data_IF_471515538967
#
_entry.id   IF_471515538967
#
_cell.length_a   1.000
_cell.length_b   1.000
_cell.length_c   1.000
_cell.angle_alpha   90.00
_cell.angle_beta   90.00
_cell.angle_gamma   90.00
#
_symmetry.space_group_name_H-M   'P 1'
#
loop_
_entity.id
_entity.type
_entity.pdbx_description
1 polymer ?
#
# COMPACT_ATOMS: atom_id res chain seq x y z
N UNK A 1 16.96 1.70 -8.39
CA UNK A 1 15.71 1.15 -8.00
C UNK A 1 14.62 2.30 -8.27
N UNK A 2 14.81 2.62 -9.85
CA UNK A 2 13.81 3.79 -10.52
C UNK A 2 12.40 3.67 -9.68
N UNK A 3 12.25 4.42 -9.34
CA UNK A 3 9.93 4.75 -9.00
C UNK A 3 9.88 3.84 -7.90
N UNK A 4 10.31 3.07 -6.68
CA UNK A 4 9.85 3.00 -5.68
C UNK A 4 9.43 4.07 -4.68
N UNK A 5 8.79 4.15 -4.28
CA UNK A 5 8.45 5.35 -2.94
C UNK A 5 8.43 4.59 -2.14
N UNK A 6 8.08 3.35 -1.66
CA UNK A 6 7.96 3.21 -0.04
C UNK A 6 8.10 1.69 -0.26
N UNK A 7 8.68 0.74 0.42
CA UNK A 7 8.56 -0.81 0.75
C UNK A 7 9.27 -0.98 2.09
N UNK A 8 7.80 -1.53 2.60
CA UNK A 8 8.32 -2.53 4.36
C UNK A 8 7.60 -3.94 4.34
N UNK A 9 7.53 -4.51 5.27
CA UNK A 9 7.55 -5.60 6.10
C UNK A 9 5.92 -5.59 6.83
N UNK A 10 4.90 -5.29 6.43
CA UNK A 10 4.07 -5.49 7.69
C UNK A 10 3.40 -6.76 7.93
N UNK A 11 3.41 -6.68 9.38
CA UNK A 11 2.18 -8.03 10.41
C UNK A 11 0.97 -7.46 10.37
N UNK A 12 0.27 -8.12 10.33
CA UNK A 12 -1.51 -8.22 10.12
C UNK A 12 -1.93 -8.34 11.78
N UNK A 13 -2.08 -7.36 12.25
CA UNK A 13 -2.23 -7.30 13.67
C UNK A 13 -3.44 -7.62 14.11
N UNK A 14 -4.88 -7.32 13.29
CA UNK A 14 -6.31 -7.25 12.79
C UNK A 14 -6.61 -7.20 11.56
N UNK A 15 -8.09 -7.80 11.73
CA UNK A 15 -8.72 -8.08 10.77
C UNK A 15 -10.31 -7.59 10.77
N UNK A 16 -10.68 -6.60 10.40
CA UNK A 16 -12.08 -6.15 10.65
C UNK A 16 -13.07 -5.84 12.12
N UNK A 17 -12.35 -5.09 12.66
CA UNK A 17 -12.09 -4.86 13.90
C UNK A 17 -13.83 -4.21 14.44
N UNK A 18 -14.40 -3.82 13.43
CA UNK A 18 -15.96 -2.88 13.34
C UNK A 18 -17.03 -4.38 13.29
N UNK A 19 -16.44 -5.83 12.73
CA UNK A 19 -16.89 -6.78 12.05
C UNK A 19 -16.79 -6.71 10.46
N UNK A 20 -17.30 -8.07 9.97
CA UNK A 20 -16.97 -7.88 8.72
C UNK A 20 -18.33 -7.85 8.30
N UNK A 21 -18.56 -6.28 7.38
CA UNK A 21 -19.40 -5.93 6.76
C UNK A 21 -19.70 -5.72 5.13
N UNK A 22 -18.79 -6.25 4.86
CA UNK A 22 -18.81 -6.82 3.16
C UNK A 22 -18.29 -8.54 3.08
N UNK A 23 -18.84 -9.13 2.38
CA UNK A 23 -18.18 -10.55 2.06
C UNK A 23 -17.31 -11.06 1.37
N UNK A 24 -16.43 -10.29 0.40
CA UNK A 24 -15.24 -10.38 -0.34
C UNK A 24 -13.98 -9.14 -0.16
N UNK A 25 -14.55 -8.02 0.48
CA UNK A 25 -13.60 -7.13 1.06
C UNK A 25 -13.27 -6.99 3.06
N UNK A 26 -12.17 -6.95 3.11
CA UNK A 26 -11.77 -6.75 4.28
C UNK A 26 -10.65 -5.90 4.48
N UNK A 27 -11.08 -5.33 5.55
CA UNK A 27 -10.16 -3.98 6.39
C UNK A 27 -9.01 -5.08 7.47
N UNK A 28 -7.94 -4.66 6.81
CA UNK A 28 -6.49 -5.38 7.47
C UNK A 28 -6.20 -4.08 8.54
N UNK A 29 -5.81 -3.90 9.77
CA UNK A 29 -5.16 -3.34 10.40
C UNK A 29 -3.65 -3.96 10.80
N UNK A 30 -2.42 -3.54 10.43
CA UNK A 30 -1.15 -3.74 10.08
C UNK A 30 -0.37 -3.02 10.57
N UNK A 31 0.80 -3.57 11.18
CA UNK A 31 1.85 -2.74 11.45
C UNK A 31 2.69 -3.03 11.00
N UNK A 32 3.68 -2.06 10.83
CA UNK A 32 5.12 -2.34 10.14
C UNK A 32 6.02 -2.87 11.05
N UNK A 33 6.79 -3.38 11.08
CA UNK A 33 8.26 -4.33 11.46
C UNK A 33 9.24 -3.45 11.73
N UNK A 34 9.91 -3.02 11.34
CA UNK A 34 10.63 -1.68 11.12
C UNK A 34 10.97 -0.08 11.31
N UNK A 35 9.36 -0.14 11.58
CA UNK A 35 9.38 1.65 11.58
C UNK A 35 8.21 2.19 12.33
N UNK A 36 7.36 1.33 12.91
CA UNK A 36 6.20 1.76 13.90
C UNK A 36 4.95 2.48 12.97
N UNK A 37 5.41 1.95 12.23
CA UNK A 37 3.84 2.93 11.11
C UNK A 37 2.57 1.46 10.78
N UNK A 38 1.52 2.33 10.99
CA UNK A 38 0.80 2.03 11.26
C UNK A 38 -0.40 2.09 10.34
N UNK A 39 -0.63 0.49 9.10
CA UNK A 39 -1.22 0.37 7.94
C UNK A 39 -3.11 0.03 7.83
N UNK A 40 -3.55 0.55 7.49
CA UNK A 40 -5.32 0.14 7.14
C UNK A 40 -5.36 0.25 6.34
N UNK A 41 -5.63 -0.87 5.43
CA UNK A 41 -6.29 -1.27 3.99
C UNK A 41 -6.88 -2.20 3.96
N UNK A 42 -7.62 -2.07 3.10
CA UNK A 42 -8.96 -2.35 2.42
C UNK A 42 -8.29 -3.40 0.88
N UNK A 43 -8.45 -4.60 1.62
CA UNK A 43 -8.37 -5.97 0.44
C UNK A 43 -9.40 -6.65 0.20
N UNK A 44 -9.13 -7.14 -1.22
CA UNK A 44 -10.28 -8.28 -1.69
C UNK A 44 -10.21 -9.83 -1.09
N UNK A 45 -10.34 -10.11 -0.01
CA UNK A 45 -10.12 -11.31 0.66
C UNK A 45 -10.69 -12.63 0.05
N UNK A 46 -11.46 -12.39 -0.93
CA UNK A 46 -11.70 -13.91 -1.90
C UNK A 46 -10.93 -14.19 -3.11
N UNK A 47 -9.62 -12.86 -3.60
CA UNK A 47 -9.00 -12.76 -4.37
C UNK A 47 -7.55 -13.57 -3.60
N UNK A 48 -7.53 -12.85 -2.52
CA UNK A 48 -6.10 -12.78 -2.08
C UNK A 48 -6.55 -13.21 -0.17
N UNK A 49 -6.28 -13.93 0.34
CA UNK A 49 -7.19 -14.71 1.68
C UNK A 49 -5.57 -14.40 2.47
N UNK A 50 -5.65 -13.37 3.31
CA UNK A 50 -4.94 -13.08 4.67
C UNK A 50 -5.64 -13.51 5.91
N UNK A 51 -4.61 -14.12 6.75
CA UNK A 51 -5.07 -14.51 8.32
C UNK A 51 -4.07 -13.74 9.24
N UNK A 52 -5.06 -13.66 10.28
CA UNK A 52 -4.48 -12.79 11.18
C UNK A 52 -3.09 -13.55 11.53
N UNK A 53 -2.25 -12.51 11.83
CA UNK A 53 -0.50 -12.54 12.14
C UNK A 53 0.32 -12.38 11.10
N UNK A 54 -0.43 -13.00 9.34
CA UNK A 54 0.18 -13.40 8.68
C UNK A 54 1.05 -11.45 8.36
N UNK A 55 2.51 -11.99 7.82
CA UNK A 55 3.20 -10.84 6.98
C UNK A 55 3.68 -11.54 6.01
N UNK A 56 3.29 -9.97 5.75
CA UNK A 56 3.69 -9.72 3.76
C UNK A 56 4.46 -8.64 3.59
N UNK A 57 4.82 -8.70 2.12
CA UNK A 57 6.21 -7.16 2.05
C UNK A 57 5.00 -6.77 1.34
N UNK A 58 5.20 -5.01 1.69
CA UNK A 58 4.34 -4.74 0.87
C UNK A 58 5.16 -3.51 0.08
N UNK A 59 5.13 -3.04 -1.37
CA UNK A 59 5.95 -1.95 -2.14
C UNK A 59 4.71 -0.73 -2.60
N UNK A 60 5.51 0.49 -2.56
CA UNK A 60 4.56 1.40 -3.53
C UNK A 60 5.28 2.13 -4.48
N UNK A 61 4.76 2.22 -5.59
CA UNK A 61 5.85 2.45 -6.97
C UNK A 61 4.94 3.38 -7.55
N UNK A 62 5.83 4.48 -8.12
CA UNK A 62 5.07 5.11 -9.26
C UNK A 62 4.82 4.65 -10.36
N UNK A 63 5.56 3.62 -10.51
CA UNK A 63 5.51 2.86 -12.30
C UNK A 63 6.26 1.27 -12.17
N UNK A 64 4.97 0.57 -12.67
CA UNK A 64 5.42 -0.78 -12.67
C UNK A 64 6.71 -1.22 -14.00
N UNK A 65 7.30 -0.65 -14.75
CA UNK A 65 8.38 -0.61 -15.55
C UNK A 65 9.50 -0.07 -14.62
N UNK A 66 10.68 -1.30 -14.74
CA UNK A 66 11.76 -1.33 -14.38
C UNK A 66 12.71 0.11 -14.88
N UNK A 67 12.50 0.83 -16.02
CA UNK A 67 13.44 1.72 -16.42
C UNK A 67 12.94 3.09 -15.66
N UNK A 68 11.80 3.08 -14.68
CA UNK A 68 11.23 4.09 -14.43
C UNK A 68 10.85 5.07 -15.26
N UNK A 69 10.45 5.00 -16.32
CA UNK A 69 10.08 5.72 -17.32
C UNK A 69 8.24 5.76 -16.60
N UNK A 70 8.16 7.18 -16.49
CA UNK A 70 6.73 7.59 -16.44
C UNK A 70 5.32 7.05 -17.08
N UNK A 71 4.08 6.32 -16.50
CA UNK A 71 3.26 5.40 -16.92
C UNK A 71 2.32 6.29 -17.98
N UNK A 72 2.30 5.72 -19.01
CA UNK A 72 1.74 6.60 -20.05
C UNK A 72 -0.31 6.62 -19.81
N UNK A 73 -0.51 6.08 -19.17
CA UNK A 73 -1.73 5.77 -18.29
C UNK A 73 -2.98 4.61 -18.61
N UNK A 74 -2.14 4.31 -20.64
CA UNK A 74 -2.74 3.21 -20.73
C UNK A 74 -2.17 1.93 -20.56
N UNK A 75 -3.25 0.99 -19.92
CA UNK A 75 -2.83 -0.27 -19.66
C UNK A 75 -2.86 -1.14 -20.52
N UNK A 76 -1.54 -1.44 -21.12
CA UNK A 76 -0.95 -3.33 -22.05
C UNK A 76 -1.50 -4.46 -21.89
N UNK A 77 -2.01 -5.02 -22.03
CA UNK A 77 -1.80 -6.25 -21.23
C UNK A 77 -1.04 -7.01 -22.46
N UNK A 78 -0.05 -6.56 -23.38
CA UNK A 78 1.04 -7.67 -24.75
C UNK A 78 2.35 -6.76 -23.99
N UNK A 79 2.56 -5.67 -22.83
CA UNK A 79 3.99 -5.12 -22.61
C UNK A 79 4.05 -6.10 -21.07
N UNK A 80 3.43 -6.88 -20.59
CA UNK A 80 3.69 -7.16 -19.25
C UNK A 80 4.91 -8.27 -18.91
N UNK A 81 5.33 -8.62 -20.32
CA UNK A 81 7.01 -9.17 -19.70
C UNK A 81 7.71 -8.44 -19.19
N UNK A 82 8.40 -9.20 -18.06
CA UNK A 82 9.36 -8.24 -17.32
C UNK A 82 9.02 -6.74 -16.38
N UNK A 83 7.58 -7.01 -15.87
CA UNK A 83 7.38 -5.48 -15.08
C UNK A 83 7.50 -6.15 -13.83
N UNK A 84 7.54 -5.17 -12.77
CA UNK A 84 7.52 -5.11 -11.36
C UNK A 84 6.55 -6.40 -10.47
N UNK A 85 5.28 -6.39 -11.00
CA UNK A 85 4.12 -7.20 -10.64
C UNK A 85 4.10 -8.68 -10.70
N UNK A 86 5.54 -9.07 -11.79
CA UNK A 86 5.33 -10.59 -11.95
C UNK A 86 6.17 -10.97 -10.75
N UNK A 87 6.82 -10.67 -9.52
CA UNK A 87 7.81 -10.71 -9.19
C UNK A 87 6.51 -10.78 -7.01
N UNK A 88 5.33 -9.93 -7.38
CA UNK A 88 3.94 -10.21 -6.26
C UNK A 88 3.05 -10.83 -6.35
N UNK A 89 2.43 -11.14 -5.82
CA UNK A 89 1.27 -11.62 -5.74
C UNK A 89 0.11 -10.97 -5.49
N UNK A 90 -0.57 -9.79 -5.36
CA UNK A 90 -0.98 -8.86 -5.30
C UNK A 90 -0.83 -7.36 -5.59
N UNK A 91 -1.26 -6.75 -6.56
CA UNK A 91 -1.08 -5.46 -7.45
C UNK A 91 -2.57 -4.69 -7.07
N UNK A 92 -2.31 -3.73 -6.92
CA UNK A 92 -3.41 -2.67 -6.94
C UNK A 92 -3.26 -1.45 -7.39
N UNK A 93 -3.64 -0.80 -8.23
CA UNK A 93 -3.71 0.78 -8.94
C UNK A 93 -4.98 2.34 -8.44
N UNK A 94 -3.89 2.66 -7.86
CA UNK A 94 -4.75 4.11 -7.25
C UNK A 94 -4.17 5.44 -6.78
N UNK A 95 -4.56 5.94 -6.33
CA UNK A 95 -4.16 7.64 -6.14
C UNK A 95 -4.57 8.16 -4.68
N UNK A 96 -3.21 8.98 -4.84
CA UNK A 96 -3.09 9.75 -2.76
C UNK A 96 -4.82 10.91 -3.07
N UNK A 97 -5.30 10.66 -2.21
CA UNK A 97 -6.91 11.54 -2.35
C UNK A 97 -6.32 12.68 -0.94
N UNK A 98 -5.70 12.64 0.17
CA UNK A 98 -5.72 13.38 1.11
C UNK A 98 -4.48 13.01 1.74
N UNK A 99 -3.71 13.57 2.05
CA UNK A 99 -2.39 13.40 3.13
C UNK A 99 -2.83 14.52 4.50
N UNK A 100 -2.74 14.44 5.65
CA UNK A 100 -2.55 14.79 6.68
C UNK A 100 -1.31 15.07 7.35
N UNK A 101 -0.87 16.03 8.08
CA UNK A 101 0.34 15.89 9.29
C UNK A 101 -0.81 16.12 10.64
N UNK A 102 0.27 15.28 11.69
CA UNK A 102 -0.34 15.43 12.67
C UNK A 102 -0.12 16.55 13.25
N UNK A 103 0.22 17.93 13.44
CA UNK A 103 -0.10 18.99 13.87
C UNK A 103 -0.59 18.93 15.17
N UNK A 104 -1.15 18.37 15.71
CA UNK A 104 -1.86 18.11 17.41
C UNK A 104 -0.92 17.96 18.64
N UNK A 105 0.19 17.03 18.39
CA UNK A 105 0.99 16.51 19.14
C UNK A 105 2.20 17.49 19.01
N UNK A 106 2.78 17.88 20.32
CA UNK A 106 4.47 18.29 19.94
C UNK A 106 5.84 17.64 19.17
N UNK A 107 5.43 16.64 18.65
CA UNK A 107 6.01 15.87 17.70
C UNK A 107 5.21 15.86 16.18
N UNK A 108 6.10 16.90 15.26
CA UNK A 108 5.46 17.48 14.19
C UNK A 108 6.39 16.78 13.35
N UNK A 109 6.45 15.11 13.57
CA UNK A 109 7.19 13.90 12.92
C UNK A 109 6.05 13.25 12.00
N UNK A 110 4.76 13.02 12.83
CA UNK A 110 4.03 12.33 12.02
C UNK A 110 2.81 12.07 10.61
N UNK A 111 3.36 11.65 10.05
CA UNK A 111 2.60 12.02 8.52
C UNK A 111 1.60 10.63 8.16
N UNK A 112 -0.09 10.92 8.03
CA UNK A 112 -0.90 9.97 7.61
C UNK A 112 -1.47 10.11 6.25
N UNK A 113 -0.83 9.48 5.12
CA UNK A 113 -1.60 9.21 3.74
C UNK A 113 -2.30 8.19 3.51
N UNK A 114 -3.28 8.74 2.86
CA UNK A 114 -4.51 8.30 2.64
C UNK A 114 -4.53 8.15 0.86
N UNK A 115 -5.18 6.76 0.72
CA UNK A 115 -5.01 5.76 -0.66
C UNK A 115 -5.82 5.49 -1.12
N UNK A 116 -6.28 5.84 -2.37
CA UNK A 116 -7.59 5.12 -2.78
C UNK A 116 -7.28 4.36 -4.19
N UNK A 117 -7.51 2.87 -4.28
CA UNK A 117 -7.64 1.56 -4.67
C UNK A 117 -8.98 1.86 -5.43
N UNK A 118 -9.55 2.37 -6.31
CA UNK A 118 -11.19 2.15 -6.67
C UNK A 118 -12.32 2.12 -6.27
N UNK A 119 -12.01 2.78 -5.17
CA UNK A 119 -12.69 2.29 -3.63
C UNK A 119 -12.35 1.13 -2.70
N UNK A 120 -11.32 1.20 -2.74
CA UNK A 120 -10.78 0.63 -1.72
C UNK A 120 -10.00 1.56 -1.11
N UNK A 121 -9.51 1.60 0.36
CA UNK A 121 -9.15 2.97 0.93
C UNK A 121 -8.15 2.16 1.63
N UNK A 122 -6.62 3.07 1.93
CA UNK A 122 -5.89 2.77 2.80
C UNK A 122 -5.54 3.69 3.14
N UNK A 123 -4.79 3.57 4.26
CA UNK A 123 -4.37 4.74 5.37
C UNK A 123 -2.90 4.10 5.88
N UNK A 124 -1.71 4.90 5.61
CA UNK A 124 -0.60 4.76 5.76
C UNK A 124 0.26 5.91 6.95
N UNK A 125 0.23 5.53 8.18
CA UNK A 125 0.82 6.47 9.61
C UNK A 125 1.80 6.13 9.26
N UNK A 126 2.82 7.24 9.49
CA UNK A 126 4.43 6.84 9.52
C UNK A 126 5.05 7.81 10.15
N UNK A 127 6.56 8.15 9.71
CA UNK A 127 7.27 9.54 9.76
C UNK A 127 7.35 9.97 8.66
N UNK A 128 7.64 11.30 8.93
CA UNK A 128 7.31 12.29 7.35
C UNK A 128 8.71 12.07 6.44
N UNK A 129 9.89 11.56 7.09
CA UNK A 129 10.94 10.98 6.49
C UNK A 129 10.92 9.40 5.71
N UNK A 130 9.87 9.22 5.84
CA UNK A 130 9.50 8.34 5.39
C UNK A 130 8.44 7.78 4.38
N UNK A 131 7.42 8.89 4.87
CA UNK A 131 6.31 9.43 3.40
C UNK A 131 7.08 10.40 2.25
N UNK A 132 8.32 10.49 2.50
CA UNK A 132 9.06 11.50 1.37
C UNK A 132 8.39 11.02 -0.07
N UNK A 133 8.23 11.99 -1.07
CA UNK A 133 7.58 11.68 -2.29
C UNK A 133 6.29 11.33 -2.65
N UNK A 134 5.22 11.30 -1.42
CA UNK A 134 3.84 11.14 -1.79
C UNK A 134 3.21 12.59 -2.27
N UNK A 135 2.26 13.06 -3.43
CA UNK A 135 1.85 14.25 -3.67
C UNK A 135 0.51 13.53 -3.61
N UNK A 136 -0.33 14.69 -3.42
CA UNK A 136 -1.69 14.77 -3.39
C UNK A 136 -2.36 14.60 -4.99
N UNK A 137 -3.32 13.47 -5.62
CA UNK A 137 -3.39 13.07 -6.58
C UNK A 137 -2.35 12.54 -7.73
N UNK A 138 -1.68 12.45 -7.04
CA UNK A 138 -0.54 11.38 -7.59
C UNK A 138 -0.80 9.56 -7.66
N UNK A 139 -0.91 9.16 -8.65
CA UNK A 139 -1.24 7.84 -9.11
C UNK A 139 -0.08 6.80 -8.39
N UNK A 140 -0.32 5.66 -7.85
CA UNK A 140 0.57 4.44 -7.30
C UNK A 140 0.15 3.18 -7.83
N UNK A 141 0.87 2.56 -7.50
CA UNK A 141 0.94 0.93 -7.73
C UNK A 141 1.41 0.29 -6.50
N UNK A 142 0.40 -0.46 -6.16
CA UNK A 142 0.58 -0.86 -4.73
C UNK A 142 1.16 -2.35 -5.05
N UNK A 143 1.75 -3.04 -4.38
CA UNK A 143 2.42 -4.71 -5.02
C UNK A 143 2.85 -5.10 -3.26
N UNK A 144 1.64 -6.30 -3.20
CA UNK A 144 2.00 -7.10 -2.05
C UNK A 144 2.50 -8.63 -2.15
N UNK A 145 3.58 -9.60 -1.33
CA UNK A 145 4.04 -10.30 -1.86
C UNK A 145 3.78 -11.14 0.16
N UNK A 146 2.80 -12.39 0.42
CA UNK A 146 3.19 -12.97 1.34
C UNK A 146 4.25 -13.40 1.64
N UNK A 147 4.94 -13.69 3.33
CA UNK A 147 5.81 -13.66 3.32
C UNK A 147 5.34 -15.32 4.08
N UNK A 148 5.67 -16.24 3.37
CA UNK A 148 5.68 -17.61 4.06
C UNK A 148 6.51 -17.80 5.23
N UNK A 149 6.35 -18.04 6.64
CA UNK A 149 7.76 -18.50 7.29
C UNK A 149 7.25 -19.96 7.73
#
# INVERSE_FOLDING_TARGET
MAGVLFEDIFNVKDMDPEGKKFDRVSRLHCESESFKMDLILDINSWLYPMELGDKFRLVLATTLREDGCPDSGEYNPMEHEGTRADSFEYVMYGKIYRIEGDEAHNEASRLSAYVSFGGLLMRLQGDANNLHGFEVDQHMYLLMKRLAF
#
